data_IF_511918673622
#
_entry.id   IF_511918673622
#
_cell.length_a   1.000
_cell.length_b   1.000
_cell.length_c   1.000
_cell.angle_alpha   90.00
_cell.angle_beta   90.00
_cell.angle_gamma   90.00
#
_symmetry.space_group_name_H-M   'P 1'
#
loop_
_entity.id
_entity.type
_entity.pdbx_description
1 polymer ?
#
# COMPACT_ATOMS: atom_id res chain seq x y z
N UNK A 1 1.14 -14.17 -6.00
CA UNK A 1 1.91 -12.69 -5.65
C UNK A 1 1.73 -11.57 -6.84
N UNK A 2 0.79 -10.85 -6.61
CA UNK A 2 0.10 -9.96 -6.84
C UNK A 2 0.61 -8.09 -7.05
N UNK A 3 1.63 -7.71 -7.58
CA UNK A 3 2.03 -6.76 -7.69
C UNK A 3 2.24 -5.70 -8.37
N UNK A 4 1.42 -4.54 -7.74
CA UNK A 4 1.00 -3.35 -8.27
C UNK A 4 1.88 -2.20 -8.01
N UNK A 5 2.40 -1.43 -8.84
CA UNK A 5 3.35 -0.06 -8.47
C UNK A 5 2.69 0.24 -8.28
N UNK A 6 3.53 1.21 -6.85
CA UNK A 6 3.39 2.18 -6.23
C UNK A 6 2.79 3.51 -6.68
N UNK A 7 2.83 3.84 -8.02
CA UNK A 7 2.33 5.12 -8.42
C UNK A 7 1.04 4.89 -9.09
N UNK A 8 0.38 3.74 -9.78
CA UNK A 8 -0.64 3.15 -9.74
C UNK A 8 -1.50 2.74 -8.33
N UNK A 9 -0.98 2.16 -7.52
CA UNK A 9 -1.54 2.51 -5.93
C UNK A 9 -1.77 3.55 -5.18
N UNK A 10 -1.20 4.27 -5.78
CA UNK A 10 -1.51 5.72 -4.81
C UNK A 10 -2.67 6.33 -5.46
N UNK A 11 -2.77 6.44 -6.47
CA UNK A 11 -4.04 7.18 -7.40
C UNK A 11 -5.24 6.05 -7.10
N UNK A 12 -4.99 4.66 -7.33
CA UNK A 12 -6.09 3.78 -7.14
C UNK A 12 -6.59 3.96 -5.90
N UNK A 13 -6.28 3.90 -4.85
CA UNK A 13 -6.53 3.47 -3.30
C UNK A 13 -6.68 4.77 -2.94
N UNK A 14 -6.31 6.04 -2.94
CA UNK A 14 -6.47 7.53 -2.35
C UNK A 14 -7.15 8.23 -3.23
N UNK A 15 -8.45 8.71 -2.79
CA UNK A 15 -8.97 9.82 -3.02
C UNK A 15 -8.09 10.75 -3.59
N UNK A 16 -8.68 11.40 -4.66
CA UNK A 16 -7.55 12.65 -5.49
C UNK A 16 -7.52 13.91 -4.71
N UNK A 17 -5.99 14.24 -4.78
CA UNK A 17 -5.37 14.90 -3.64
C UNK A 17 -5.23 15.01 -2.12
N UNK A 18 -5.43 14.02 -1.98
CA UNK A 18 -5.23 13.11 -0.41
C UNK A 18 -3.78 12.17 -0.96
N UNK A 19 -3.91 11.54 -2.09
CA UNK A 19 -2.73 10.39 -2.37
C UNK A 19 -0.88 11.26 -1.90
N UNK A 20 -0.79 10.39 -1.16
CA UNK A 20 0.60 10.08 -0.37
C UNK A 20 1.88 10.49 -1.61
N UNK A 21 3.03 11.35 -0.93
CA UNK A 21 4.15 11.72 -2.17
C UNK A 21 4.05 10.29 -2.61
N UNK A 22 5.61 10.40 -3.14
CA UNK A 22 6.44 8.82 -4.16
C UNK A 22 7.22 8.64 -2.81
N UNK A 23 7.55 9.49 -2.21
CA UNK A 23 8.63 9.39 -1.41
C UNK A 23 8.52 8.68 0.02
N UNK A 24 7.15 9.23 0.53
CA UNK A 24 6.06 8.34 1.61
C UNK A 24 6.27 6.89 1.63
N UNK A 25 5.56 6.81 -0.23
CA UNK A 25 4.97 5.76 -0.44
C UNK A 25 6.55 4.37 0.05
N UNK A 26 7.43 4.84 -1.16
CA UNK A 26 8.98 4.21 -0.67
C UNK A 26 9.04 3.85 1.01
N UNK A 27 9.09 4.85 1.46
CA UNK A 27 9.38 4.93 3.23
C UNK A 27 8.60 4.25 3.64
N UNK A 28 7.58 3.78 3.74
CA UNK A 28 6.79 2.92 3.95
C UNK A 28 6.82 1.50 3.64
N UNK A 29 7.36 1.34 2.39
CA UNK A 29 7.46 -0.31 1.82
C UNK A 29 8.76 -0.32 2.70
N UNK A 30 9.90 0.27 2.60
CA UNK A 30 11.45 0.16 3.20
C UNK A 30 11.40 -0.27 4.68
N UNK A 31 10.28 0.82 5.39
CA UNK A 31 10.23 0.33 6.76
C UNK A 31 9.20 -1.14 6.68
N UNK A 32 8.65 -1.16 6.09
CA UNK A 32 7.31 -2.65 6.21
C UNK A 32 6.31 -2.36 6.54
N UNK A 33 5.89 -0.67 6.77
CA UNK A 33 4.50 -0.59 6.98
C UNK A 33 3.62 -1.24 5.91
N UNK A 34 3.64 -0.76 4.98
CA UNK A 34 3.45 -1.12 3.50
C UNK A 34 4.03 -2.59 2.54
N UNK A 35 3.03 -3.67 3.01
CA UNK A 35 3.71 -4.99 2.07
C UNK A 35 4.24 -4.34 0.54
N UNK A 36 5.63 -4.54 0.14
CA UNK A 36 6.23 -4.28 -1.01
C UNK A 36 7.43 -4.44 -1.00
N UNK A 37 7.93 -4.29 -1.98
CA UNK A 37 8.99 -4.61 -2.41
C UNK A 37 9.59 -3.84 -3.74
N UNK A 38 11.18 -3.31 -3.44
CA UNK A 38 11.81 -2.80 -4.73
C UNK A 38 12.19 -3.91 -5.74
N UNK A 39 12.23 -3.56 -6.95
CA UNK A 39 12.71 -4.59 -7.97
C UNK A 39 13.10 -3.56 -8.96
N UNK A 40 14.53 -3.44 -8.90
CA UNK A 40 15.14 -2.34 -9.86
C UNK A 40 15.11 -1.22 -9.42
N UNK A 41 14.89 -0.17 -10.36
CA UNK A 41 14.48 1.07 -9.56
C UNK A 41 12.96 1.11 -9.40
N UNK A 42 12.07 0.23 -9.92
CA UNK A 42 10.99 0.45 -9.31
C UNK A 42 10.00 -0.19 -8.08
N UNK A 43 9.08 0.76 -7.49
CA UNK A 43 8.52 0.03 -6.39
C UNK A 43 7.51 0.05 -6.69
N UNK A 44 7.22 -1.65 -5.60
CA UNK A 44 5.64 -2.62 -6.09
C UNK A 44 5.13 -2.74 -4.56
N UNK A 45 3.58 -2.74 -4.52
CA UNK A 45 2.59 -2.88 -3.09
C UNK A 45 2.81 -4.66 -3.39
N UNK A 46 2.59 -5.08 -2.36
CA UNK A 46 2.01 -6.97 -2.97
C UNK A 46 0.96 -6.98 -2.22
N UNK A 47 -0.28 -6.90 -3.33
CA UNK A 47 -1.57 -6.83 -2.67
C UNK A 47 -2.33 -8.00 -2.30
N UNK A 48 -1.53 -9.06 -2.31
CA UNK A 48 -2.26 -10.32 -2.09
C UNK A 48 -1.79 -10.01 0.18
N UNK A 49 -0.50 -9.56 0.27
CA UNK A 49 -0.30 -9.67 1.31
C UNK A 49 -0.88 -8.01 2.43
N UNK A 50 -1.02 -7.14 1.15
CA UNK A 50 -1.90 -6.16 1.51
C UNK A 50 -2.99 -6.83 2.23
N UNK A 51 -4.25 -7.33 1.51
CA UNK A 51 -5.38 -8.28 2.14
C UNK A 51 -5.73 -9.09 3.62
N UNK A 52 -4.00 -9.59 3.60
CA UNK A 52 -4.03 -10.26 4.71
C UNK A 52 -3.78 -9.13 6.25
N UNK A 53 -3.29 -7.93 5.70
CA UNK A 53 -3.19 -6.85 7.01
C UNK A 53 -4.58 -6.63 7.71
N UNK A 54 -4.90 -7.57 7.96
CA UNK A 54 -6.24 -7.27 8.90
C UNK A 54 -6.48 -6.34 10.23
N UNK A 55 -6.23 -5.36 10.06
CA UNK A 55 -6.13 -4.27 10.99
C UNK A 55 -7.56 -4.69 12.01
N UNK A 56 -7.55 -5.12 13.56
CA UNK A 56 -8.77 -5.43 13.92
C UNK A 56 -9.63 -4.54 14.18
N UNK A 57 -9.51 -3.16 14.31
CA UNK A 57 -9.45 -2.05 14.67
C UNK A 57 -10.62 -1.57 13.42
N UNK A 58 -10.30 -1.45 12.06
CA UNK A 58 -11.29 -1.49 10.87
C UNK A 58 -11.64 -2.48 10.54
N UNK A 59 -11.62 -3.83 10.72
CA UNK A 59 -12.32 -4.87 10.52
C UNK A 59 -14.15 -4.82 11.63
N UNK A 60 -13.66 -4.01 13.17
CA UNK A 60 -14.66 -3.45 13.93
C UNK A 60 -15.66 -2.72 13.23
N UNK A 61 -15.25 -1.66 13.02
CA UNK A 61 -15.38 -0.45 12.61
C UNK A 61 -16.22 -0.56 11.54
N UNK A 62 -16.22 -1.59 10.43
CA UNK A 62 -16.90 -2.03 9.00
C UNK A 62 -17.92 -3.17 9.40
N UNK A 63 -18.04 -3.95 10.48
CA UNK A 63 -18.87 -4.39 11.03
C UNK A 63 -20.51 -4.20 11.79
N UNK A 64 -20.56 -2.93 11.69
CA UNK A 64 -21.02 -2.04 12.83
C UNK A 64 -22.11 -1.47 12.21
#
# INVERSE_FOLDING_TARGET
MKLMKATQFRTRYFEKGSEPDMKTLKKCIDEGELPGQRIGTIYYVDLDRLKVSNNPLVNRVLAA
#
